data_IF_257607374074
#
_entry.id   IF_257607374074
#
_cell.length_a   1.000
_cell.length_b   1.000
_cell.length_c   1.000
_cell.angle_alpha   90.00
_cell.angle_beta   90.00
_cell.angle_gamma   90.00
#
_symmetry.space_group_name_H-M   'P 1'
#
loop_
_entity.id
_entity.type
_entity.pdbx_description
1 polymer ?
#
# COMPACT_ATOMS: atom_id res chain seq x y z
N UNK A 1 10.33 -18.70 3.39
CA UNK A 1 9.07 -18.62 2.45
C UNK A 1 9.20 -18.27 1.02
N UNK A 2 9.19 -18.67 0.34
CA UNK A 2 9.90 -17.99 -1.69
C UNK A 2 9.30 -16.86 -1.89
N UNK A 3 9.69 -15.77 -2.28
CA UNK A 3 8.87 -14.60 -2.61
C UNK A 3 7.95 -15.07 -3.85
N UNK A 4 8.86 -15.81 -4.69
CA UNK A 4 8.39 -16.56 -5.96
C UNK A 4 7.19 -17.00 -5.89
N UNK A 5 6.67 -18.47 -4.59
CA UNK A 5 5.23 -18.75 -4.57
C UNK A 5 4.18 -17.59 -3.98
N UNK A 6 4.13 -16.65 -3.07
CA UNK A 6 3.39 -15.74 -3.01
C UNK A 6 3.09 -15.02 -4.30
N UNK A 7 3.97 -14.88 -5.44
CA UNK A 7 3.80 -14.02 -6.06
C UNK A 7 2.82 -15.01 -7.05
N UNK A 8 3.22 -15.69 -7.34
CA UNK A 8 2.31 -17.26 -8.37
C UNK A 8 1.31 -16.93 -7.74
N UNK A 9 0.89 -17.22 -6.41
CA UNK A 9 -0.69 -17.46 -6.46
C UNK A 9 -1.65 -16.80 -6.06
N UNK A 10 -0.65 -14.94 -5.64
CA UNK A 10 -1.41 -13.75 -5.90
C UNK A 10 -1.75 -13.58 -7.87
N UNK A 11 -0.44 -14.11 -8.05
CA UNK A 11 -1.14 -13.78 -9.93
C UNK A 11 -2.56 -14.73 -10.13
N UNK A 12 -2.11 -16.09 -9.59
CA UNK A 12 -3.44 -16.79 -9.80
C UNK A 12 -4.63 -16.16 -9.90
N UNK A 13 -4.70 -15.88 -8.44
CA UNK A 13 -5.88 -15.30 -7.60
C UNK A 13 -6.49 -14.24 -9.04
N UNK A 14 -5.45 -13.03 -9.17
CA UNK A 14 -5.70 -11.79 -10.20
C UNK A 14 -6.16 -12.48 -11.62
N UNK A 15 -6.34 -13.82 -12.24
CA UNK A 15 -5.97 -14.24 -13.16
C UNK A 15 -5.15 -13.18 -14.42
N UNK A 16 -4.16 -12.49 -14.12
CA UNK A 16 -3.62 -11.57 -14.86
C UNK A 16 -2.20 -11.58 -14.57
N UNK A 17 -1.38 -12.35 -15.45
CA UNK A 17 0.22 -12.49 -15.25
C UNK A 17 0.81 -11.11 -15.56
N UNK A 18 0.21 -9.83 -16.26
CA UNK A 18 0.69 -8.85 -16.56
C UNK A 18 0.49 -7.74 -15.03
N UNK A 19 0.18 -8.20 -14.04
CA UNK A 19 0.26 -7.40 -12.81
C UNK A 19 1.63 -7.95 -11.92
N UNK A 20 2.83 -8.47 -12.85
CA UNK A 20 3.99 -9.06 -11.83
C UNK A 20 4.60 -8.43 -11.46
N UNK A 21 4.82 -6.92 -12.26
CA UNK A 21 6.02 -6.04 -11.36
C UNK A 21 5.46 -5.44 -10.35
N UNK A 22 4.16 -4.98 -10.54
CA UNK A 22 3.15 -4.22 -9.17
C UNK A 22 3.06 -5.21 -8.22
N UNK A 23 2.71 -6.46 -8.47
CA UNK A 23 2.89 -7.79 -7.12
C UNK A 23 3.81 -7.36 -5.90
N UNK A 24 5.56 -7.68 -7.17
CA UNK A 24 6.55 -7.29 -6.65
C UNK A 24 6.70 -6.29 -6.08
N UNK A 25 6.57 -5.14 -6.59
CA UNK A 25 6.90 -3.47 -5.94
C UNK A 25 5.86 -3.80 -4.49
N UNK A 26 4.55 -4.23 -4.44
CA UNK A 26 3.81 -3.80 -3.42
C UNK A 26 4.69 -4.82 -2.22
N UNK A 27 5.16 -6.39 -2.60
CA UNK A 27 5.53 -7.14 -1.69
C UNK A 27 6.88 -6.22 -1.00
N UNK A 28 7.90 -5.85 -1.53
CA UNK A 28 9.66 -5.25 -1.45
C UNK A 28 8.80 -3.83 -0.60
N UNK A 29 8.03 -2.98 -1.17
CA UNK A 29 7.39 -1.93 -0.21
C UNK A 29 7.07 -2.22 1.29
N UNK A 30 6.01 -3.65 1.48
CA UNK A 30 5.38 -4.12 2.53
C UNK A 30 7.05 -4.18 3.40
N UNK A 31 7.50 -5.10 3.16
CA UNK A 31 8.87 -5.90 3.72
C UNK A 31 9.62 -4.28 4.00
N UNK A 32 9.78 -3.29 3.01
CA UNK A 32 10.39 -2.32 3.99
C UNK A 32 9.77 -1.52 5.01
N UNK A 33 8.13 -1.72 5.44
CA UNK A 33 7.81 -1.54 6.78
C UNK A 33 7.89 -2.63 7.97
N UNK A 34 8.73 -3.73 7.67
CA UNK A 34 8.78 -5.25 8.77
C UNK A 34 7.48 -5.53 8.23
N UNK A 35 6.22 -5.85 7.57
CA UNK A 35 5.70 -6.66 7.26
C UNK A 35 6.34 -7.58 6.21
N UNK A 36 6.37 -9.04 6.70
CA UNK A 36 6.84 -9.72 5.98
C UNK A 36 5.48 -10.69 5.45
N UNK A 37 5.00 -10.46 4.39
CA UNK A 37 3.88 -11.00 3.56
C UNK A 37 4.05 -12.54 3.42
N UNK A 38 2.96 -13.30 3.78
CA UNK A 38 2.97 -14.71 3.65
C UNK A 38 0.98 -15.12 2.53
N UNK A 39 1.91 -16.34 2.48
CA UNK A 39 0.78 -16.79 1.30
C UNK A 39 -0.39 -16.79 1.69
N UNK A 40 -1.03 -16.92 2.93
CA UNK A 40 -2.30 -16.88 3.65
C UNK A 40 -2.70 -15.54 3.77
N UNK A 41 -2.15 -14.40 3.02
CA UNK A 41 -1.81 -13.17 3.17
C UNK A 41 -2.37 -12.60 1.09
N UNK A 42 -2.65 -13.92 0.14
CA UNK A 42 -2.49 -13.60 -1.11
C UNK A 42 -3.84 -13.20 -1.46
N UNK A 43 -5.05 -13.53 -0.81
CA UNK A 43 -6.26 -13.18 -1.16
C UNK A 43 -6.03 -11.60 -0.90
N UNK A 44 -5.92 -11.32 0.35
CA UNK A 44 -5.94 -9.98 0.90
C UNK A 44 -5.29 -9.27 -0.35
N UNK A 45 -3.85 -9.43 -0.70
CA UNK A 45 -3.23 -8.82 -1.36
C UNK A 45 -3.70 -8.23 -2.67
N UNK A 46 -4.26 -9.54 -3.49
CA UNK A 46 -5.17 -9.44 -4.57
C UNK A 46 -6.11 -8.53 -4.51
N UNK A 47 -7.12 -8.91 -3.54
CA UNK A 47 -8.30 -7.96 -3.23
C UNK A 47 -7.73 -6.30 -3.73
N UNK A 48 -7.25 -6.22 -2.89
CA UNK A 48 -6.50 -4.66 -2.33
C UNK A 48 -5.93 -3.93 -3.00
N UNK A 49 -5.26 -4.55 -4.24
CA UNK A 49 -4.88 -4.54 -5.37
C UNK A 49 -5.73 -4.11 -6.82
N UNK A 50 -6.84 -5.11 -6.78
CA UNK A 50 -7.82 -4.69 -7.74
C UNK A 50 -8.55 -3.57 -6.95
N UNK A 51 -9.20 -3.25 -5.76
CA UNK A 51 -10.40 -2.03 -5.08
C UNK A 51 -9.17 -1.24 -5.60
N UNK A 52 -7.86 -1.08 -4.84
CA UNK A 52 -7.02 0.27 -5.14
C UNK A 52 -7.12 0.79 -6.43
N UNK A 53 -6.58 -0.48 -7.87
CA UNK A 53 -6.40 -0.28 -8.50
C UNK A 53 -7.80 0.42 -9.70
N UNK A 54 -8.55 -0.03 -9.44
CA UNK A 54 -10.17 0.28 -9.71
C UNK A 54 -10.50 1.65 -8.95
N UNK A 55 -10.09 2.00 -7.93
CA UNK A 55 -10.32 3.23 -7.31
C UNK A 55 -9.58 4.58 -8.31
N UNK A 56 -8.13 4.18 -8.88
CA UNK A 56 -7.66 5.55 -9.00
C UNK A 56 -7.86 5.53 -10.48
N UNK A 57 -8.15 4.21 -11.39
CA UNK A 57 -8.95 4.03 -12.79
C UNK A 57 -9.90 4.99 -12.43
N UNK A 58 -10.51 5.07 -11.23
CA UNK A 58 -12.18 5.90 -11.67
C UNK A 58 -11.89 7.27 -11.58
N UNK A 59 -10.86 7.64 -10.56
CA UNK A 59 -10.59 8.99 -10.48
C UNK A 59 -10.03 9.81 -11.56
N UNK A 60 -8.98 8.92 -12.09
CA UNK A 60 -8.06 9.31 -13.37
C UNK A 60 -8.91 9.51 -14.70
N UNK A 61 -9.98 8.53 -14.80
CA UNK A 61 -10.65 8.09 -15.77
C UNK A 61 -10.21 7.53 -17.15
N UNK A 62 -8.95 6.40 -16.98
CA UNK A 62 -8.19 6.18 -17.63
C UNK A 62 -8.53 4.14 -17.66
N UNK A 63 -8.38 3.63 -18.54
CA UNK A 63 -8.13 2.18 -18.57
C UNK A 63 -7.08 1.63 -17.88
N UNK A 64 -6.19 2.21 -17.93
CA UNK A 64 -4.51 1.61 -17.05
C UNK A 64 -4.14 3.05 -16.20
N UNK A 65 -3.18 2.36 -15.33
CA UNK A 65 -2.56 2.91 -14.44
C UNK A 65 -1.11 3.50 -14.93
N UNK A 66 -1.13 5.33 -15.22
CA UNK A 66 0.44 5.61 -15.81
C UNK A 66 1.32 5.35 -15.04
N UNK A 67 2.40 5.10 -15.64
CA UNK A 67 3.64 4.67 -15.12
C UNK A 67 3.98 6.06 -13.77
N UNK A 68 4.30 7.14 -14.09
CA UNK A 68 3.65 8.39 -12.71
C UNK A 68 3.17 8.28 -11.77
N UNK A 69 1.68 7.33 -11.64
CA UNK A 69 1.03 7.01 -10.43
C UNK A 69 1.19 5.22 -9.99
N UNK A 70 2.63 4.63 -10.32
CA UNK A 70 3.10 3.12 -10.20
C UNK A 70 3.24 3.67 -8.90
N UNK A 71 4.18 4.07 -8.12
CA UNK A 71 4.74 3.82 -6.94
C UNK A 71 3.86 4.53 -6.09
N UNK A 72 2.51 5.79 -6.07
CA UNK A 72 1.64 5.67 -5.73
C UNK A 72 0.66 4.77 -5.25
N UNK A 73 0.37 3.66 -6.36
CA UNK A 73 -0.88 2.82 -6.61
C UNK A 73 -0.03 1.81 -5.90
N UNK A 74 1.35 1.60 -5.29
CA UNK A 74 1.94 1.15 -4.79
C UNK A 74 1.67 0.67 -3.00
N UNK A 75 1.98 2.63 -3.17
CA UNK A 75 1.74 3.05 -1.62
C UNK A 75 0.38 2.94 -0.99
N UNK A 76 -0.78 2.96 -2.01
CA UNK A 76 -1.99 3.17 -1.03
C UNK A 76 -2.74 1.83 -1.50
N UNK A 77 -2.12 0.77 -2.29
CA UNK A 77 -2.28 -0.99 -1.79
C UNK A 77 -1.74 -1.07 -0.50
N UNK A 78 -0.60 -1.04 0.09
CA UNK A 78 0.42 -1.70 1.09
C UNK A 78 -0.47 -0.43 2.39
N UNK A 79 -0.64 1.18 2.38
CA UNK A 79 -1.96 1.23 3.51
C UNK A 79 -3.38 0.49 3.56
N UNK A 80 -3.62 -0.45 2.21
CA UNK A 80 -5.20 -0.43 2.59
C UNK A 80 -4.99 -2.05 2.92
N UNK A 81 -3.98 -2.95 2.49
CA UNK A 81 -3.61 -4.23 3.42
C UNK A 81 -2.54 -4.01 4.85
N UNK A 82 -2.19 -3.12 5.19
CA UNK A 82 -1.68 -2.43 6.54
C UNK A 82 -3.06 -2.47 7.42
N UNK A 83 -3.39 -1.77 6.69
CA UNK A 83 -5.19 -0.86 7.40
C UNK A 83 -6.18 -1.82 7.67
N UNK A 84 -6.05 -3.22 6.91
CA UNK A 84 -7.11 -4.00 6.52
C UNK A 84 -6.56 -4.62 7.98
N UNK A 85 -5.57 -5.13 8.24
CA UNK A 85 -4.51 -6.38 9.13
C UNK A 85 -4.68 -5.47 10.52
N UNK A 86 -4.45 -4.42 10.21
CA UNK A 86 -4.23 -3.22 11.75
C UNK A 86 -5.93 -3.31 12.27
N UNK A 87 -7.12 -3.31 11.77
CA UNK A 87 -8.44 -3.25 11.61
C UNK A 87 -8.94 -4.82 12.42
N UNK A 88 -8.32 -5.56 11.98
CA UNK A 88 -8.89 -6.97 12.17
C UNK A 88 -8.29 -7.63 13.46
N UNK A 89 -7.26 -6.54 14.08
CA UNK A 89 -6.41 -7.30 15.05
C UNK A 89 -5.16 -8.27 14.64
N UNK A 90 -4.84 -8.70 12.94
CA UNK A 90 -4.17 -9.19 13.03
C UNK A 90 -2.61 -8.88 12.32
N UNK A 91 -2.45 -7.40 12.66
CA UNK A 91 -1.31 -6.68 12.48
C UNK A 91 -0.33 -6.78 13.76
N UNK A 92 0.87 -7.76 13.68
CA UNK A 92 1.74 -7.33 14.88
C UNK A 92 2.36 -6.21 15.03
N UNK A 93 2.30 -5.36 15.79
CA UNK A 93 3.03 -4.16 15.65
C UNK A 93 4.54 -4.15 15.82
N UNK A 94 4.82 -5.41 16.29
CA UNK A 94 6.35 -5.53 17.67
C UNK A 94 7.05 -5.64 15.88
N UNK A 95 6.24 -6.59 15.22
CA UNK A 95 7.26 -6.48 13.74
C UNK A 95 7.56 -5.82 12.55
N UNK A 96 6.67 -4.47 12.87
CA UNK A 96 6.80 -3.20 12.10
C UNK A 96 8.04 -2.61 12.33
N UNK A 97 8.77 -1.89 11.66
CA UNK A 97 9.71 -1.06 11.79
C UNK A 97 9.26 0.26 12.06
N UNK A 98 8.57 0.62 13.16
CA UNK A 98 7.66 2.26 12.97
C UNK A 98 8.80 3.12 13.60
N UNK A 99 9.76 3.24 14.21
CA UNK A 99 10.92 4.13 13.88
C UNK A 99 11.62 4.93 12.60
N UNK A 100 12.09 3.64 11.66
CA UNK A 100 12.00 3.95 9.86
C UNK A 100 10.59 4.51 9.61
N UNK A 101 9.51 4.09 9.56
CA UNK A 101 8.68 4.64 9.03
C UNK A 101 7.95 6.12 9.51
N UNK A 102 8.26 6.54 10.85
CA UNK A 102 8.39 7.61 11.41
C UNK A 102 9.30 8.98 10.58
N UNK A 103 10.18 8.11 10.39
CA UNK A 103 11.31 9.10 9.73
C UNK A 103 10.82 9.75 8.11
N UNK A 104 10.32 8.25 6.95
CA UNK A 104 9.83 8.65 6.10
C UNK A 104 8.84 9.78 6.12
N UNK A 105 8.11 9.54 6.94
CA UNK A 105 6.96 10.28 7.06
C UNK A 105 7.59 11.98 7.22
N UNK A 106 8.25 12.30 8.06
CA UNK A 106 8.88 13.54 8.58
C UNK A 106 9.91 14.00 7.46
N UNK A 107 10.37 12.89 6.11
CA UNK A 107 10.68 13.52 5.26
C UNK A 107 9.50 13.41 3.84
N UNK A 108 8.91 13.56 3.98
CA UNK A 108 7.39 13.48 3.22
C UNK A 108 6.70 14.60 3.45
N UNK A 109 5.58 15.20 2.56
CA UNK A 109 4.69 16.50 2.93
C UNK A 109 4.30 16.40 4.14
N UNK A 110 4.12 15.46 5.07
CA UNK A 110 3.20 15.61 6.06
C UNK A 110 4.00 15.02 6.85
N UNK A 111 4.48 16.72 7.93
CA UNK A 111 5.63 16.64 9.08
C UNK A 111 4.28 16.04 10.28
N UNK A 112 4.48 14.99 10.48
CA UNK A 112 4.04 14.51 11.79
C UNK A 112 4.50 13.97 12.70
N UNK A 113 4.84 15.18 13.48
CA UNK A 113 5.49 14.86 15.00
C UNK A 113 4.93 14.14 15.94
N UNK A 114 5.52 12.97 16.15
CA UNK A 114 4.91 11.91 17.20
C UNK A 114 6.20 12.20 18.40
N UNK A 115 5.77 11.88 19.64
CA UNK A 115 6.36 11.87 20.77
C UNK A 115 6.35 10.53 21.39
N UNK A 116 7.60 10.28 22.16
CA UNK A 116 7.79 9.51 22.77
C UNK A 116 6.86 8.73 23.85
N UNK A 117 5.67 9.24 23.69
CA UNK A 117 4.66 9.12 24.58
C UNK A 117 3.41 8.48 23.94
N UNK A 118 3.36 8.50 22.59
CA UNK A 118 2.80 8.16 21.38
C UNK A 118 2.46 6.63 21.15
N UNK A 119 1.25 6.08 21.63
CA UNK A 119 1.12 4.76 21.26
C UNK A 119 1.89 4.04 19.75
N UNK A 120 2.41 2.81 19.64
CA UNK A 120 2.78 2.22 18.11
C UNK A 120 1.47 1.95 17.29
N UNK A 121 0.07 2.06 17.94
CA UNK A 121 -0.94 2.01 17.12
C UNK A 121 -1.22 3.41 16.52
N UNK A 122 -1.08 4.48 17.12
CA UNK A 122 -1.66 5.76 16.54
C UNK A 122 -0.14 6.27 15.21
N UNK A 123 0.72 5.74 15.66
CA UNK A 123 1.97 5.47 14.60
C UNK A 123 1.87 4.94 13.57
N UNK A 124 1.38 4.07 13.34
CA UNK A 124 0.60 2.71 12.47
C UNK A 124 -0.17 3.32 11.45
N UNK A 125 -1.20 3.95 12.76
CA UNK A 125 -2.86 4.87 12.29
C UNK A 125 -2.13 6.08 11.12
N UNK A 126 -1.20 6.90 11.80
CA UNK A 126 -0.83 7.96 10.89
C UNK A 126 -0.06 7.19 9.69
N UNK A 127 0.43 6.38 9.74
CA UNK A 127 1.56 5.46 8.13
C UNK A 127 0.13 5.13 7.35
N UNK A 128 -0.50 4.03 7.81
CA UNK A 128 -1.79 4.13 7.12
C UNK A 128 -2.57 5.47 6.64
N UNK A 129 -2.90 6.11 7.10
CA UNK A 129 -3.55 7.19 6.80
C UNK A 129 -2.44 8.12 5.62
N UNK A 130 -0.54 8.30 5.79
CA UNK A 130 -0.09 8.86 4.70
C UNK A 130 -0.10 8.28 3.39
N UNK A 131 -0.14 6.26 3.81
CA UNK A 131 -0.13 6.15 2.46
C UNK A 131 -1.59 5.58 1.69
N UNK A 132 -2.71 5.97 2.34
CA UNK A 132 -3.85 6.17 1.76
C UNK A 132 -4.64 7.92 0.79
N UNK A 133 -3.94 9.15 1.67
CA UNK A 133 -4.60 9.99 1.45
C UNK A 133 -3.80 11.06 0.96
N UNK A 134 -1.94 10.84 1.05
CA UNK A 134 -0.97 11.83 1.07
C UNK A 134 -0.98 12.18 -0.90
N UNK A 135 -1.89 11.20 -1.58
CA UNK A 135 -1.54 11.69 -2.75
C UNK A 135 -2.58 12.51 -4.21
N UNK A 136 -3.42 13.26 -3.44
CA UNK A 136 -4.73 13.38 -3.66
C UNK A 136 -3.86 14.83 -4.99
N UNK A 137 -3.20 15.34 -4.88
CA UNK A 137 -2.05 16.56 -5.80
C UNK A 137 -1.93 15.86 -7.07
N UNK A 138 -1.43 14.62 -6.84
CA UNK A 138 -0.55 13.44 -7.98
C UNK A 138 -2.07 13.09 -9.23
N UNK A 139 -2.84 12.56 -8.24
CA UNK A 139 -3.94 12.29 -9.47
C UNK A 139 -4.67 13.53 -9.92
N UNK A 140 -4.50 14.93 -9.75
CA UNK A 140 -5.21 16.15 -11.04
C UNK A 140 -3.84 16.37 -11.98
N UNK A 141 -3.09 15.59 -12.47
CA UNK A 141 -2.03 15.53 -13.65
C UNK A 141 -2.85 14.52 -14.49
N UNK A 142 -3.11 13.76 -13.96
CA UNK A 142 -3.58 12.23 -15.23
C UNK A 142 -5.51 12.77 -15.32
N UNK A 143 -6.25 13.06 -14.45
CA UNK A 143 -7.67 13.25 -14.24
C UNK A 143 -8.08 13.81 -15.85
N UNK A 144 -8.88 12.93 -16.35
CA UNK A 144 -9.80 13.12 -17.54
C UNK A 144 -11.41 13.56 -17.30
N UNK A 145 -11.50 14.39 -17.18
CA UNK A 145 -12.73 15.14 -17.04
C UNK A 145 -13.81 14.12 -18.13
N UNK A 146 -14.80 13.60 -17.59
CA UNK A 146 -16.06 12.81 -17.69
C UNK A 146 -17.67 13.42 -17.89
N UNK A 147 -17.81 13.95 -18.82
CA UNK A 147 -19.34 14.74 -18.52
C UNK A 147 -20.69 13.87 -18.66
#
# INVERSE_FOLDING_TARGET
>A
MDMETLTNDILNILRDPGQSPLVEAVIRRLDSFGYKAAVSDSWLIAFSLQKTRSHILNQINHQEIPDGLREIAVDMICGEILGTKLSTGQLELEALDLEAVVESIEEGDAKVVFSDTDSDTAKAEALIGWLREGKGCDFSCFRRMRW
#
